data_IF_931369322610
#
_entry.id   IF_931369322610
#
_cell.length_a   1.000
_cell.length_b   1.000
_cell.length_c   1.000
_cell.angle_alpha   90.00
_cell.angle_beta   90.00
_cell.angle_gamma   90.00
#
_symmetry.space_group_name_H-M   'P 1'
#
loop_
_entity.id
_entity.type
_entity.pdbx_description
1 polymer ?
#
# COMPACT_ATOMS: atom_id res chain seq x y z
N UNK A 1 -2.04 -17.19 -0.55
CA UNK A 1 -2.85 -15.66 0.37
C UNK A 1 -2.81 -14.77 -1.07
N UNK A 2 -4.18 -14.65 -1.62
CA UNK A 2 -4.20 -13.78 -2.42
C UNK A 2 -3.27 -12.03 -2.10
N UNK A 3 -3.21 -11.57 -3.34
CA UNK A 3 -2.77 -10.64 -3.14
C UNK A 3 -3.11 -9.80 -4.38
N UNK A 4 -3.44 -7.93 -3.89
CA UNK A 4 -4.13 -6.94 -4.48
C UNK A 4 -3.44 -6.18 -4.54
N UNK A 5 -3.75 -5.27 -6.22
CA UNK A 5 -3.37 -3.83 -6.29
C UNK A 5 -4.11 -2.80 -6.78
N UNK A 6 -4.76 -2.08 -5.92
CA UNK A 6 -5.82 -1.27 -6.45
C UNK A 6 -5.20 -0.42 -6.82
N UNK A 7 -5.94 1.36 -8.03
CA UNK A 7 -5.61 2.48 -8.16
C UNK A 7 -6.17 3.64 -6.73
N UNK A 8 -5.31 3.78 -6.49
CA UNK A 8 -5.60 5.14 -5.27
C UNK A 8 -6.68 5.82 -5.12
N UNK A 9 -7.01 6.11 -6.97
CA UNK A 9 -7.95 7.42 -7.11
C UNK A 9 -9.31 6.62 -7.09
N UNK A 10 -9.49 5.45 -8.02
CA UNK A 10 -10.74 5.18 -8.33
C UNK A 10 -11.13 3.75 -7.97
N UNK A 11 -10.21 3.17 -6.96
CA UNK A 11 -10.55 1.92 -6.39
C UNK A 11 -10.41 0.35 -7.81
N UNK A 12 -10.35 1.03 -8.70
CA UNK A 12 -9.97 -0.44 -9.76
C UNK A 12 -8.99 -1.37 -9.61
N UNK A 13 -9.39 -2.43 -9.77
CA UNK A 13 -8.12 -3.56 -9.13
C UNK A 13 -7.40 -3.48 -10.28
N UNK A 14 -5.75 -2.82 -10.35
CA UNK A 14 -5.16 -3.10 -11.20
C UNK A 14 -4.17 -4.31 -11.52
N UNK A 15 -4.15 -5.51 -10.41
CA UNK A 15 -3.77 -6.56 -9.98
C UNK A 15 -4.64 -7.82 -8.95
N UNK A 16 -5.00 -9.02 -9.09
CA UNK A 16 -5.13 -9.65 -8.43
C UNK A 16 -4.20 -11.07 -8.63
N UNK A 17 -3.91 -11.55 -7.62
CA UNK A 17 -3.22 -12.88 -8.44
C UNK A 17 -2.72 -13.79 -6.73
N UNK A 18 -2.53 -15.32 -7.01
CA UNK A 18 -1.68 -15.72 -5.55
C UNK A 18 -0.47 -15.52 -5.88
N UNK A 19 0.37 -15.04 -6.52
CA UNK A 19 1.51 -14.98 -5.96
C UNK A 19 2.13 -13.43 -6.32
N UNK A 20 2.68 -13.11 -5.36
CA UNK A 20 3.32 -11.34 -5.41
C UNK A 20 4.15 -10.91 -7.00
N UNK A 21 3.45 -9.72 -6.81
CA UNK A 21 3.92 -9.22 -8.56
C UNK A 21 4.77 -7.74 -7.77
N UNK A 22 5.93 -7.89 -8.44
CA UNK A 22 6.47 -5.96 -8.09
C UNK A 22 5.52 -5.07 -8.95
N UNK A 23 5.51 -4.00 -7.99
CA UNK A 23 4.16 -2.98 -8.48
C UNK A 23 4.87 -2.16 -10.09
N UNK A 24 6.27 -2.25 -10.30
CA UNK A 24 6.23 -1.63 -11.89
C UNK A 24 5.84 -2.41 -12.12
N UNK A 25 5.47 -4.11 -12.74
CA UNK A 25 4.93 -4.71 -13.72
C UNK A 25 3.37 -4.20 -13.30
N UNK A 26 2.43 -3.69 -12.34
CA UNK A 26 1.28 -3.60 -12.66
C UNK A 26 1.16 -2.40 -13.76
N UNK A 27 2.21 -1.44 -13.42
CA UNK A 27 2.61 -0.10 -13.65
C UNK A 27 2.96 -0.64 -15.27
N UNK A 28 3.81 -1.05 -15.76
CA UNK A 28 3.83 -1.54 -17.41
C UNK A 28 2.84 -1.93 -18.13
N UNK A 29 2.04 -2.66 -17.31
CA UNK A 29 0.88 -3.30 -17.58
C UNK A 29 -0.13 -2.30 -18.28
N UNK A 30 -0.34 -1.28 -17.60
CA UNK A 30 -1.25 -0.33 -18.13
C UNK A 30 -0.14 1.04 -18.73
N UNK A 31 1.10 0.51 -19.07
CA UNK A 31 1.65 1.87 -19.60
C UNK A 31 1.95 3.34 -18.82
N UNK A 32 1.55 2.82 -17.71
CA UNK A 32 1.98 3.87 -16.67
C UNK A 32 0.55 4.99 -16.55
N UNK A 33 -0.59 4.51 -16.41
CA UNK A 33 -1.93 5.15 -16.37
C UNK A 33 -2.97 4.08 -16.04
N UNK A 34 -3.83 4.26 -14.93
CA UNK A 34 -5.39 3.94 -14.81
C UNK A 34 -5.70 3.07 -16.14
N UNK A 35 -6.27 2.28 -16.20
CA UNK A 35 -7.27 1.70 -17.64
C UNK A 35 -8.91 2.38 -17.24
N UNK A 36 -9.17 2.93 -16.27
CA UNK A 36 -10.52 3.34 -15.41
C UNK A 36 -10.58 4.89 -15.20
N UNK A 37 -9.54 5.48 -15.17
CA UNK A 37 -9.64 6.81 -14.77
C UNK A 37 -8.30 7.41 -15.34
N UNK A 38 -7.68 7.14 -15.98
CA UNK A 38 -6.31 7.86 -17.09
C UNK A 38 -5.46 8.59 -15.96
N UNK A 39 -5.29 8.17 -14.31
CA UNK A 39 -4.36 8.84 -13.73
C UNK A 39 -3.32 7.98 -14.12
N UNK A 40 -2.08 8.87 -13.36
CA UNK A 40 -1.06 8.34 -14.05
C UNK A 40 -0.62 7.29 -12.79
N UNK A 41 -0.09 5.94 -12.53
CA UNK A 41 0.81 5.16 -11.81
C UNK A 41 2.22 5.43 -12.09
N UNK A 42 2.33 5.90 -10.93
CA UNK A 42 3.78 6.05 -9.52
C UNK A 42 3.92 4.98 -9.11
N UNK A 43 4.93 4.15 -9.03
CA UNK A 43 6.09 3.09 -7.87
C UNK A 43 6.19 3.99 -6.86
N UNK A 44 6.82 4.81 -6.60
CA UNK A 44 7.26 5.93 -5.59
C UNK A 44 6.34 6.58 -4.58
N UNK A 45 6.85 5.91 -3.50
CA UNK A 45 5.44 6.36 -2.73
C UNK A 45 5.19 7.66 -2.21
N UNK A 46 4.16 7.88 -2.25
CA UNK A 46 3.75 9.67 -1.82
C UNK A 46 4.72 10.23 -0.80
N UNK A 47 4.68 9.54 0.64
CA UNK A 47 5.48 10.46 1.28
C UNK A 47 5.54 9.33 2.62
N UNK A 48 6.76 9.11 3.53
CA UNK A 48 6.48 8.82 4.69
C UNK A 48 7.08 9.03 5.97
N UNK A 49 6.09 9.24 6.82
CA UNK A 49 6.33 9.82 7.99
C UNK A 49 6.68 9.02 8.82
N UNK A 50 7.94 9.23 10.08
CA UNK A 50 8.47 8.60 10.87
C UNK A 50 8.05 9.11 12.06
N UNK A 51 6.87 8.51 12.64
CA UNK A 51 6.74 9.14 14.26
C UNK A 51 7.31 8.07 15.27
N UNK A 52 8.07 8.93 16.00
CA UNK A 52 8.71 8.42 17.39
C UNK A 52 7.21 7.98 18.52
N UNK A 53 7.19 6.36 18.32
CA UNK A 53 6.54 5.65 19.50
C UNK A 53 6.24 5.79 20.77
N UNK A 54 5.79 6.63 21.45
CA UNK A 54 5.10 7.40 22.66
C UNK A 54 5.41 6.06 23.55
N UNK A 55 6.63 6.34 24.36
CA UNK A 55 6.74 5.35 25.57
C UNK A 55 5.67 4.82 26.22
N UNK A 56 4.88 3.76 26.62
CA UNK A 56 4.15 3.34 26.99
C UNK A 56 4.81 3.05 28.63
N UNK A 57 4.18 3.92 29.66
CA UNK A 57 4.33 3.33 31.13
C UNK A 57 3.87 2.30 31.24
N UNK A 58 4.47 1.56 31.44
CA UNK A 58 3.68 -0.12 32.81
C UNK A 58 3.55 0.35 33.66
N UNK A 59 2.11 0.65 34.06
CA UNK A 59 2.04 0.49 35.63
C UNK A 59 2.18 -1.00 35.80
N UNK A 60 2.98 -1.17 37.02
CA UNK A 60 3.59 -2.38 37.51
C UNK A 60 2.41 -2.53 38.81
N UNK A 61 0.95 -3.04 39.02
CA UNK A 61 -0.12 -3.40 39.59
C UNK A 61 0.74 -4.13 40.65
N UNK A 62 1.65 -3.81 41.77
CA UNK A 62 1.84 -4.81 43.12
C UNK A 62 0.86 -5.25 43.41
N UNK A 63 0.18 -6.48 43.43
CA UNK A 63 -1.14 -6.55 44.25
C UNK A 63 -0.35 -7.41 45.48
N UNK A 64 -0.74 -6.39 46.41
CA UNK A 64 -0.55 -7.04 47.85
C UNK A 64 -1.07 -8.31 48.67
#
# INVERSE_FOLDING_TARGET
>A
MPQETVCSNCGTILYRGLDPEPPIETVKRYNGVCPNCGRKLNVEPEEVEIQASKKVKQIIKLKT
#
